data_IF_538287873526
#
_entry.id   IF_538287873526
#
_cell.length_a   1.000
_cell.length_b   1.000
_cell.length_c   1.000
_cell.angle_alpha   90.00
_cell.angle_beta   90.00
_cell.angle_gamma   90.00
#
_symmetry.space_group_name_H-M   'P 1'
#
loop_
_entity.id
_entity.type
_entity.pdbx_description
1 polymer ?
#
# COMPACT_ATOMS: atom_id res chain seq x y z
N UNK A 1 3.12 -31.96 17.38
CA UNK A 1 2.71 -31.26 15.98
C UNK A 1 4.02 -30.41 15.46
N UNK A 2 4.51 -31.16 14.07
CA UNK A 2 6.11 -30.30 13.84
C UNK A 2 5.93 -28.88 13.56
N UNK A 3 6.93 -28.25 13.93
CA UNK A 3 7.21 -26.94 13.64
C UNK A 3 7.00 -26.59 12.87
N UNK A 4 7.13 -26.84 11.59
CA UNK A 4 6.86 -26.57 10.50
C UNK A 4 5.49 -26.47 10.01
N UNK A 5 4.61 -27.59 10.12
CA UNK A 5 3.09 -27.70 9.83
C UNK A 5 2.62 -26.78 10.82
N UNK A 6 3.00 -26.48 11.96
CA UNK A 6 2.45 -25.46 12.95
C UNK A 6 2.43 -24.02 12.27
N UNK A 7 3.73 -23.64 11.75
CA UNK A 7 3.99 -22.34 10.95
C UNK A 7 3.45 -22.55 9.47
N UNK A 8 3.46 -23.49 8.59
CA UNK A 8 2.22 -22.70 7.88
C UNK A 8 0.81 -22.90 8.08
N UNK A 9 0.28 -23.51 9.03
CA UNK A 9 -1.23 -22.92 9.48
C UNK A 9 -1.07 -21.42 10.56
N UNK A 10 -0.18 -21.01 10.57
CA UNK A 10 -0.08 -19.55 10.84
C UNK A 10 0.14 -18.78 9.96
N UNK A 11 0.58 -18.71 8.63
CA UNK A 11 0.41 -18.15 7.21
C UNK A 11 -0.60 -18.42 6.59
N UNK A 12 -1.34 -19.54 6.64
CA UNK A 12 -2.62 -19.96 6.16
C UNK A 12 -3.81 -19.29 6.75
N UNK A 13 -4.04 -19.28 8.30
CA UNK A 13 -4.74 -18.52 8.72
C UNK A 13 -4.88 -16.68 8.95
N UNK A 14 -3.51 -16.16 8.46
CA UNK A 14 -3.18 -14.95 8.38
C UNK A 14 -3.77 -14.58 6.82
N UNK A 15 -3.60 -15.17 5.66
CA UNK A 15 -4.17 -15.22 4.64
C UNK A 15 -5.92 -14.92 4.33
N UNK A 16 -6.35 -16.17 5.14
CA UNK A 16 -7.54 -16.37 5.03
C UNK A 16 -8.75 -15.24 5.94
N UNK A 17 -7.74 -14.74 7.19
CA UNK A 17 -8.33 -13.56 7.41
C UNK A 17 -8.35 -12.55 6.85
N UNK A 18 -7.29 -12.36 6.51
CA UNK A 18 -7.00 -11.19 5.04
C UNK A 18 -8.30 -11.14 4.15
N UNK A 19 -7.92 -11.91 3.16
CA UNK A 19 -9.34 -12.67 2.34
C UNK A 19 -10.60 -12.50 2.98
N UNK A 20 -11.03 -12.39 4.15
CA UNK A 20 -12.69 -12.21 4.78
C UNK A 20 -12.57 -10.83 5.17
N UNK A 21 -11.45 -9.95 5.33
CA UNK A 21 -11.61 -8.93 5.54
C UNK A 21 -11.58 -8.09 4.57
N UNK A 22 -10.97 -8.45 3.12
CA UNK A 22 -11.07 -7.63 1.72
C UNK A 22 -12.56 -7.96 1.08
N UNK A 23 -13.13 -9.39 1.47
CA UNK A 23 -14.26 -9.57 0.47
C UNK A 23 -15.60 -10.00 1.27
N UNK A 24 -15.25 -9.47 3.08
CA UNK A 24 -16.19 -10.30 3.73
C UNK A 24 -17.48 -9.20 4.06
N UNK A 25 -18.44 -9.44 5.05
CA UNK A 25 -19.40 -8.76 5.43
C UNK A 25 -19.19 -7.26 5.47
N UNK A 26 -18.25 -6.63 6.31
CA UNK A 26 -17.88 -5.91 6.34
C UNK A 26 -17.86 -4.52 5.06
N UNK A 27 -17.63 -5.09 4.18
CA UNK A 27 -18.71 -4.33 2.97
C UNK A 27 -19.72 -4.07 2.49
N UNK A 28 -20.68 -4.71 3.09
CA UNK A 28 -22.23 -4.57 3.86
C UNK A 28 -22.46 -3.50 4.40
N UNK A 29 -21.49 -3.37 5.28
CA UNK A 29 -21.73 -1.74 6.07
C UNK A 29 -20.98 -0.49 5.79
N UNK A 30 -19.67 -0.83 5.38
CA UNK A 30 -18.45 0.38 5.22
C UNK A 30 -18.39 0.72 3.71
N UNK A 31 -19.64 -0.36 2.67
CA UNK A 31 -19.23 -0.04 1.40
C UNK A 31 -18.06 -0.60 1.01
N UNK A 32 -18.27 -0.64 -0.58
CA UNK A 32 -16.54 -0.81 -1.52
C UNK A 32 -15.70 -0.25 -0.83
N UNK A 33 -14.58 -0.90 -0.37
CA UNK A 33 -13.32 -0.20 -0.21
C UNK A 33 -12.52 0.36 -1.34
N UNK A 34 -12.76 0.20 -2.29
CA UNK A 34 -12.31 1.52 -3.56
C UNK A 34 -13.05 2.71 -3.25
N UNK A 35 -14.42 2.71 -3.24
CA UNK A 35 -14.87 3.62 -2.82
C UNK A 35 -14.24 4.41 -1.18
N UNK A 36 -14.03 3.58 -0.46
CA UNK A 36 -13.95 4.51 0.97
C UNK A 36 -12.64 4.78 0.85
N UNK A 37 -11.30 4.06 0.15
CA UNK A 37 -10.23 4.70 0.04
C UNK A 37 -10.28 5.73 -1.27
N UNK A 38 -10.91 5.99 -2.18
CA UNK A 38 -11.14 6.71 -3.08
C UNK A 38 -11.05 8.31 -2.66
N UNK A 39 -12.22 8.08 -1.32
CA UNK A 39 -12.45 9.33 -0.39
C UNK A 39 -11.45 9.86 0.07
N UNK A 40 -10.79 8.92 0.65
CA UNK A 40 -9.29 9.38 1.61
C UNK A 40 -8.55 9.91 0.86
N UNK A 41 -8.23 9.45 -0.32
CA UNK A 41 -7.67 10.04 -1.23
C UNK A 41 -7.70 11.80 -1.96
N UNK A 42 -9.46 11.51 -2.17
CA UNK A 42 -9.21 12.85 -2.36
C UNK A 42 -9.53 13.89 -1.15
N UNK A 43 -9.62 13.75 0.22
CA UNK A 43 -9.28 14.38 0.76
C UNK A 43 -8.03 14.68 1.65
N UNK A 44 -7.08 13.53 1.87
CA UNK A 44 -5.75 13.46 1.37
C UNK A 44 -5.16 14.68 0.70
N UNK A 45 -5.47 14.92 -0.87
CA UNK A 45 -6.04 15.43 -1.63
C UNK A 45 -5.65 17.24 -1.64
N UNK A 46 -6.68 16.99 -0.31
CA UNK A 46 -7.31 18.57 -0.11
C UNK A 46 -6.16 19.03 0.96
N UNK A 47 -5.81 18.44 2.06
CA UNK A 47 -4.93 18.35 2.45
C UNK A 47 -3.22 18.67 2.37
N UNK A 48 -2.89 18.13 1.10
CA UNK A 48 -1.75 18.60 0.45
C UNK A 48 -1.79 19.11 -0.33
N UNK A 49 -3.01 19.87 -0.44
CA UNK A 49 -3.06 20.73 -2.12
C UNK A 49 -2.21 20.32 -3.47
N UNK A 50 -2.53 18.76 -3.46
CA UNK A 50 -2.22 18.17 -5.01
C UNK A 50 -2.86 16.56 -4.80
N UNK A 51 -2.91 16.24 -6.57
CA UNK A 51 -3.16 15.31 -6.04
C UNK A 51 -2.89 14.01 -5.90
N UNK A 52 -3.81 13.31 -4.83
CA UNK A 52 -3.23 11.62 -4.34
C UNK A 52 -3.76 10.64 -5.01
N UNK A 53 -3.14 9.60 -5.50
CA UNK A 53 -3.81 8.66 -6.31
C UNK A 53 -4.11 7.61 -5.72
N UNK A 54 -5.06 6.56 -5.78
CA UNK A 54 -5.59 5.20 -5.20
C UNK A 54 -4.16 4.45 -4.46
N UNK A 55 -3.82 4.37 -5.26
CA UNK A 55 -2.36 3.68 -5.33
C UNK A 55 -1.08 4.11 -4.15
N UNK A 56 -1.26 5.70 -4.18
CA UNK A 56 -0.42 5.86 -2.92
C UNK A 56 -1.35 5.88 -1.42
N UNK A 57 -2.56 5.99 -1.74
CA UNK A 57 -3.03 5.62 -0.38
C UNK A 57 -3.00 4.05 0.10
N UNK A 58 -3.07 3.30 -0.88
CA UNK A 58 -2.60 1.90 -0.76
C UNK A 58 -1.40 1.71 -0.08
N UNK A 59 -0.50 2.30 -0.37
CA UNK A 59 0.93 2.32 -0.09
C UNK A 59 1.20 2.64 1.57
N UNK A 60 0.53 3.99 1.69
CA UNK A 60 0.91 4.51 2.71
C UNK A 60 -0.25 3.69 4.02
N UNK A 61 -1.30 3.43 4.00
CA UNK A 61 -1.83 2.52 4.66
C UNK A 61 -1.12 1.21 5.31
N UNK A 62 -0.61 0.43 4.14
CA UNK A 62 0.86 -0.62 4.47
C UNK A 62 1.90 -0.07 5.46
N UNK A 63 2.01 1.01 5.02
CA UNK A 63 3.78 2.27 5.62
C UNK A 63 2.75 2.67 7.29
N UNK A 64 1.31 2.95 7.78
CA UNK A 64 1.21 2.92 9.01
C UNK A 64 1.15 1.63 9.68
N UNK A 65 0.68 0.49 9.05
CA UNK A 65 0.68 -0.85 9.50
C UNK A 65 1.91 -1.06 9.68
N UNK A 66 3.15 -1.08 8.74
CA UNK A 66 4.21 -1.32 9.31
C UNK A 66 5.06 -0.82 10.06
N UNK A 67 4.63 0.61 10.15
CA UNK A 67 4.74 1.55 11.62
C UNK A 67 4.55 0.67 12.90
N UNK A 68 2.94 0.31 12.54
CA UNK A 68 3.22 -0.20 13.94
C UNK A 68 3.48 -1.57 14.47
N UNK A 69 3.86 -2.34 13.40
CA UNK A 69 4.60 -3.67 14.19
C UNK A 69 6.19 -3.44 13.90
N UNK A 70 6.56 -2.15 13.99
CA UNK A 70 8.16 -1.89 14.41
C UNK A 70 8.01 -1.94 15.94
N UNK A 71 7.11 -1.44 16.99
CA UNK A 71 6.60 -0.83 17.95
C UNK A 71 5.87 -2.32 18.45
N UNK A 72 4.75 -3.06 18.02
CA UNK A 72 4.27 -4.45 17.97
C UNK A 72 4.10 -5.26 16.81
N UNK A 73 5.43 -6.23 16.94
CA UNK A 73 5.32 -7.34 16.56
C UNK A 73 4.70 -8.54 16.81
N UNK A 74 3.78 -8.74 17.22
CA UNK A 74 2.98 -9.45 18.15
C UNK A 74 1.24 -8.96 17.16
N UNK A 75 1.30 -7.90 17.22
CA UNK A 75 -0.24 -7.23 17.16
C UNK A 75 -0.60 -7.79 15.52
N UNK A 76 -1.30 -9.15 15.97
CA UNK A 76 -1.92 -10.05 14.65
C UNK A 76 -2.01 -9.00 13.52
N UNK A 77 -3.79 -8.61 13.98
CA UNK A 77 -4.47 -7.53 13.08
C UNK A 77 -3.73 -6.44 11.88
N UNK A 78 -2.34 -5.98 12.50
CA UNK A 78 -1.88 -5.36 11.65
C UNK A 78 -1.25 -5.98 10.77
N UNK A 79 -1.01 -7.53 10.93
CA UNK A 79 -0.15 -8.00 9.88
C UNK A 79 -1.46 -8.25 8.84
N UNK A 80 -2.46 -8.58 9.59
CA UNK A 80 -3.78 -8.87 8.80
C UNK A 80 -4.19 -7.91 7.68
N UNK A 81 -4.11 -6.59 8.04
CA UNK A 81 -4.46 -5.22 7.49
C UNK A 81 -3.61 -4.92 6.30
N UNK A 82 -2.35 -5.32 6.60
CA UNK A 82 -1.17 -4.98 5.96
C UNK A 82 -1.08 -6.13 4.87
N UNK A 83 -1.72 -7.16 4.86
CA UNK A 83 -2.05 -7.82 3.89
C UNK A 83 -3.31 -7.92 2.58
N UNK A 84 -4.30 -7.45 3.35
CA UNK A 84 -5.31 -6.70 3.25
C UNK A 84 -4.99 -5.15 2.48
N UNK A 85 -4.35 -4.77 2.45
CA UNK A 85 -4.02 -3.16 1.96
C UNK A 85 -2.96 -3.69 0.61
N UNK A 86 -2.11 -4.29 0.95
CA UNK A 86 -1.30 -4.86 -0.21
C UNK A 86 -2.64 -5.46 -1.21
N UNK A 87 -3.04 -6.72 -1.20
CA UNK A 87 -3.81 -6.93 -2.07
C UNK A 87 -4.88 -5.94 -2.35
N UNK A 88 -5.43 -5.54 -2.36
CA UNK A 88 -6.41 -4.25 -2.67
C UNK A 88 -5.16 -3.01 -3.17
N UNK A 89 -4.56 -2.62 -3.04
CA UNK A 89 -3.53 -1.95 -3.75
C UNK A 89 -2.76 -2.65 -5.50
N UNK A 90 -2.85 -4.25 -5.13
CA UNK A 90 -2.23 -5.05 -6.28
C UNK A 90 -4.05 -4.87 -7.25
N UNK A 91 -4.98 -5.26 -6.39
CA UNK A 91 -6.17 -5.26 -7.57
C UNK A 91 -6.30 -3.53 -8.02
N UNK A 92 -6.21 -2.91 -6.96
CA UNK A 92 -6.07 -1.32 -8.17
C UNK A 92 -5.34 -1.13 -9.46
N UNK A 93 -4.15 -1.69 -9.53
CA UNK A 93 -3.09 -1.70 -10.29
C UNK A 93 -3.37 -2.50 -11.44
N UNK A 94 -4.01 -4.15 -11.19
CA UNK A 94 -4.09 -4.85 -12.25
C UNK A 94 -5.33 -4.89 -12.75
N UNK A 95 -6.64 -4.95 -12.10
CA UNK A 95 -8.26 -4.89 -12.35
C UNK A 95 -8.43 -3.91 -13.82
N UNK A 96 -8.01 -2.79 -13.81
CA UNK A 96 -8.18 -1.84 -14.96
C UNK A 96 -7.48 -2.18 -16.21
N UNK A 97 -7.74 -3.44 -17.13
CA UNK A 97 -6.38 -4.15 -17.46
C UNK A 97 -5.97 -3.57 -18.60
N UNK A 98 -4.85 -2.53 -17.45
CA UNK A 98 -3.32 -2.41 -17.97
C UNK A 98 -2.89 -3.66 -17.43
N UNK A 99 -2.34 -4.60 -18.39
CA UNK A 99 -0.85 -5.75 -18.15
C UNK A 99 0.18 -5.10 -17.95
N UNK A 100 0.82 -5.73 -16.85
CA UNK A 100 1.69 -5.21 -16.08
C UNK A 100 3.17 -5.49 -17.51
N UNK A 101 3.03 -4.06 -18.09
CA UNK A 101 4.57 -4.30 -18.77
C UNK A 101 5.45 -3.89 -18.48
N UNK A 102 6.03 -4.49 -19.16
CA UNK A 102 7.74 -4.12 -18.71
C UNK A 102 8.30 -2.45 -18.69
N UNK A 103 7.64 -2.16 -19.71
CA UNK A 103 7.47 -0.54 -20.08
C UNK A 103 6.99 0.50 -19.22
N UNK A 104 5.84 0.48 -18.46
CA UNK A 104 5.04 0.58 -17.24
C UNK A 104 6.32 0.60 -15.72
N UNK A 105 7.49 -0.62 -15.50
CA UNK A 105 8.12 -0.35 -14.66
C UNK A 105 9.52 0.08 -14.99
N UNK A 106 9.78 0.60 -15.99
CA UNK A 106 11.06 1.04 -16.75
C UNK A 106 10.35 2.67 -16.42
N UNK A 107 9.22 3.05 -16.91
CA UNK A 107 8.87 4.84 -16.80
C UNK A 107 8.65 4.77 -15.16
N UNK A 108 8.50 4.14 -14.29
CA UNK A 108 8.43 3.99 -12.72
C UNK A 108 9.46 4.51 -12.45
N UNK A 109 10.69 3.36 -12.55
CA UNK A 109 11.92 3.80 -11.91
C UNK A 109 12.49 5.22 -12.52
N UNK A 110 12.06 5.29 -14.16
CA UNK A 110 13.09 6.68 -14.36
C UNK A 110 12.36 7.80 -14.21
N UNK A 111 10.77 7.75 -13.71
CA UNK A 111 10.31 9.32 -13.05
C UNK A 111 11.33 9.25 -11.17
N UNK A 112 11.18 8.31 -10.91
CA UNK A 112 11.84 7.89 -9.18
C UNK A 112 13.19 8.74 -9.57
N UNK A 113 14.06 8.51 -10.58
CA UNK A 113 15.53 9.08 -10.73
C UNK A 113 15.85 10.41 -11.11
N UNK A 114 14.30 11.00 -12.08
CA UNK A 114 14.20 12.55 -12.04
C UNK A 114 14.09 13.53 -10.77
N UNK A 115 13.22 12.67 -9.84
CA UNK A 115 13.08 13.77 -9.04
C UNK A 115 14.07 13.15 -7.86
N UNK A 116 15.21 12.36 -7.86
CA UNK A 116 16.05 12.05 -6.85
C UNK A 116 17.15 13.48 -7.72
N UNK A 117 17.31 13.37 -8.89
CA UNK A 117 18.13 14.05 -9.52
C UNK A 117 18.31 15.80 -9.25
N UNK A 118 16.95 16.25 -9.19
CA UNK A 118 16.77 17.71 -8.96
C UNK A 118 17.09 18.00 -7.38
N UNK A 119 16.31 16.99 -6.38
CA UNK A 119 17.18 16.89 -5.27
C UNK A 119 18.48 17.90 -5.22
N UNK A 120 19.21 16.35 -5.50
CA UNK A 120 20.60 16.94 -5.69
C UNK A 120 21.08 18.56 -6.01
N UNK A 121 20.90 18.99 -7.42
CA UNK A 121 21.18 19.46 -8.08
C UNK A 121 21.22 20.42 -7.24
N UNK A 122 19.79 20.78 -6.57
CA UNK A 122 19.56 21.90 -5.48
C UNK A 122 20.42 22.31 -4.47
N UNK A 123 20.74 21.04 -3.74
CA UNK A 123 21.46 21.22 -2.75
C UNK A 123 22.79 21.95 -3.25
N UNK A 124 23.36 21.15 -4.29
CA UNK A 124 25.08 21.71 -4.81
C UNK A 124 25.01 23.27 -5.33
N UNK A 125 23.73 23.68 -4.91
CA UNK A 125 23.41 25.50 -6.16
C UNK A 125 23.77 26.07 -4.21
N UNK A 126 23.04 25.51 -3.43
CA UNK A 126 23.06 26.35 -1.92
C UNK A 126 24.51 26.49 -1.15
N UNK A 127 25.16 25.24 -1.59
CA UNK A 127 27.03 24.95 -1.07
C UNK A 127 28.17 26.28 -1.87
N UNK A 128 27.64 26.75 -3.04
CA UNK A 128 28.19 27.84 -3.72
C UNK A 128 28.07 29.39 -3.77
N UNK A 129 26.60 29.48 -2.48
CA UNK A 129 26.68 31.13 -2.34
C UNK A 129 27.13 31.36 -0.66
#
# INVERSE_FOLDING_TARGET
>A
MDKNTFTHKIRDELLDRAKDLVNGPRNEIYGDPEENHQRIADMWGVILKRDVSLHEVYLMMCALKMSRLIESPDHKDSWIDLIGYAALGGENEFANGDVYTKERVVAALGATRSYGGEKNRNRRGDERS
#
